data_IF_943866955099
#
_entry.id   IF_943866955099
#
_cell.length_a   1.000
_cell.length_b   1.000
_cell.length_c   1.000
_cell.angle_alpha   90.00
_cell.angle_beta   90.00
_cell.angle_gamma   90.00
#
_symmetry.space_group_name_H-M   'P 1'
#
loop_
_entity.id
_entity.type
_entity.pdbx_description
1 polymer ?
#
# COMPACT_ATOMS: atom_id res chain seq x y z
N UNK A 1 -45.08 -29.30 -22.38
CA UNK A 1 -45.08 -29.15 -21.39
C UNK A 1 -43.43 -29.02 -21.11
N UNK A 2 -43.22 -28.07 -19.57
CA UNK A 2 -42.13 -28.41 -19.12
C UNK A 2 -41.10 -28.76 -19.12
N UNK A 3 -39.72 -28.11 -19.04
CA UNK A 3 -39.08 -27.19 -18.06
C UNK A 3 -38.40 -26.30 -18.59
N UNK A 4 -38.85 -25.12 -18.23
CA UNK A 4 -37.91 -23.77 -17.61
C UNK A 4 -37.86 -24.35 -16.23
N UNK A 5 -36.49 -24.41 -16.00
CA UNK A 5 -35.86 -24.15 -15.03
C UNK A 5 -34.19 -23.45 -14.73
N UNK A 6 -34.46 -22.14 -14.93
CA UNK A 6 -33.97 -21.26 -14.61
C UNK A 6 -32.24 -21.72 -14.37
N UNK A 7 -31.74 -21.25 -14.90
CA UNK A 7 -30.16 -20.92 -14.72
C UNK A 7 -29.65 -20.35 -13.55
N UNK A 8 -30.26 -20.95 -12.20
CA UNK A 8 -29.82 -19.64 -10.98
C UNK A 8 -28.76 -19.38 -11.24
N UNK A 9 -27.76 -18.73 -12.27
CA UNK A 9 -26.68 -17.39 -11.38
C UNK A 9 -26.47 -17.14 -9.85
N UNK A 10 -26.00 -18.11 -9.26
CA UNK A 10 -25.41 -17.70 -8.19
C UNK A 10 -24.54 -17.23 -8.52
N UNK A 11 -24.32 -16.08 -8.68
CA UNK A 11 -23.00 -15.08 -8.82
C UNK A 11 -22.65 -15.11 -7.21
N UNK A 12 -21.91 -16.17 -6.57
CA UNK A 12 -20.99 -16.12 -5.96
C UNK A 12 -19.93 -15.66 -5.90
N UNK A 13 -20.25 -13.58 -5.16
CA UNK A 13 -19.51 -12.60 -5.10
C UNK A 13 -17.73 -12.94 -4.70
N UNK A 14 -17.09 -13.61 -5.62
CA UNK A 14 -15.59 -14.03 -5.63
C UNK A 14 -14.92 -12.62 -5.47
N UNK A 15 -14.80 -12.10 -4.12
CA UNK A 15 -14.07 -10.33 -4.79
C UNK A 15 -12.67 -10.98 -4.82
N UNK A 16 -12.13 -11.18 -5.43
CA UNK A 16 -11.44 -10.89 -6.27
C UNK A 16 -9.92 -10.13 -5.38
N UNK A 17 -9.35 -10.72 -4.47
CA UNK A 17 -8.18 -9.87 -3.52
C UNK A 17 -6.99 -9.87 -4.09
N UNK A 18 -7.07 -10.13 -5.66
CA UNK A 18 -6.04 -10.33 -6.37
C UNK A 18 -4.86 -8.48 -6.47
N UNK A 19 -3.40 -9.41 -5.86
CA UNK A 19 -2.64 -8.53 -5.55
C UNK A 19 -2.75 -7.18 -4.79
N UNK A 20 -3.58 -7.80 -3.39
CA UNK A 20 -3.81 -7.25 -2.32
C UNK A 20 -2.48 -6.88 -1.53
N UNK A 21 -2.01 -8.29 -1.72
CA UNK A 21 -0.92 -8.36 -0.32
C UNK A 21 1.14 -8.18 -1.41
N UNK A 22 0.78 -8.47 -2.93
CA UNK A 22 1.73 -9.05 -3.55
C UNK A 22 2.26 -8.07 -4.02
N UNK A 23 1.21 -6.69 -4.78
CA UNK A 23 1.73 -5.45 -5.69
C UNK A 23 2.29 -4.48 -4.77
N UNK A 24 3.47 -4.24 -5.32
CA UNK A 24 4.34 -3.17 -4.98
C UNK A 24 3.85 -1.93 -4.89
N UNK A 25 3.74 -0.92 -4.25
CA UNK A 25 3.34 0.47 -4.53
C UNK A 25 3.32 1.25 -5.72
N UNK A 26 4.60 0.52 -6.47
CA UNK A 26 4.51 1.51 -7.93
C UNK A 26 3.69 0.60 -8.96
N UNK A 27 3.27 -0.24 -8.57
CA UNK A 27 2.43 -0.87 -9.90
C UNK A 27 0.98 -0.59 -9.16
N UNK A 28 0.47 -0.93 -8.04
CA UNK A 28 -0.89 -0.28 -7.17
C UNK A 28 -1.01 0.74 -7.25
N UNK A 29 -0.18 1.82 -7.36
CA UNK A 29 -0.24 3.21 -7.44
C UNK A 29 0.94 4.12 -8.17
N UNK A 30 1.34 4.17 -8.63
CA UNK A 30 2.35 4.79 -10.05
C UNK A 30 2.69 6.39 -9.51
N UNK A 31 0.95 6.78 -9.10
CA UNK A 31 0.68 8.36 -8.85
C UNK A 31 1.89 8.71 -7.73
N UNK A 32 1.25 8.03 -6.64
CA UNK A 32 1.67 7.88 -4.96
C UNK A 32 2.99 7.76 -5.29
N UNK A 33 3.46 6.56 -5.60
CA UNK A 33 5.43 6.44 -5.86
C UNK A 33 5.92 7.10 -6.60
N UNK A 34 5.56 7.82 -7.59
CA UNK A 34 5.90 9.42 -8.24
C UNK A 34 6.60 10.27 -7.02
N UNK A 35 5.26 10.79 -6.54
CA UNK A 35 5.31 11.81 -5.58
C UNK A 35 6.60 11.63 -4.31
N UNK A 36 6.36 10.26 -4.31
CA UNK A 36 7.91 10.04 -2.94
C UNK A 36 9.47 10.12 -3.98
N UNK A 37 8.92 9.65 -4.98
CA UNK A 37 10.11 9.80 -5.41
C UNK A 37 10.86 11.11 -5.77
N UNK A 38 9.75 12.14 -6.06
CA UNK A 38 10.27 13.97 -6.26
C UNK A 38 10.50 14.47 -5.25
N UNK A 39 10.07 13.90 -4.02
CA UNK A 39 10.58 14.14 -2.56
C UNK A 39 12.15 13.68 -2.05
N UNK A 40 11.71 12.32 -2.30
CA UNK A 40 13.30 12.41 -1.53
C UNK A 40 14.17 12.85 -2.83
N UNK A 41 13.83 13.07 -4.39
CA UNK A 41 15.06 14.38 -5.31
C UNK A 41 15.18 15.13 -4.25
N UNK A 42 13.65 16.06 -3.79
CA UNK A 42 14.08 17.39 -3.27
C UNK A 42 14.64 17.52 -1.84
N UNK A 43 14.97 16.18 -1.40
CA UNK A 43 15.73 16.45 0.47
C UNK A 43 16.72 16.06 -0.87
N UNK A 44 17.35 15.54 -1.26
CA UNK A 44 18.71 15.50 -1.60
C UNK A 44 19.32 15.94 -2.38
N UNK A 45 18.65 17.24 -3.17
CA UNK A 45 19.18 18.13 -3.73
C UNK A 45 18.76 19.58 -3.08
N UNK A 46 18.65 19.78 -1.69
CA UNK A 46 18.28 20.81 -0.92
C UNK A 46 19.28 20.48 -0.12
N UNK A 47 19.58 21.73 0.76
CA UNK A 47 19.83 22.10 2.01
C UNK A 47 18.90 22.40 3.10
N UNK A 48 18.64 21.44 4.04
CA UNK A 48 17.28 21.48 5.16
C UNK A 48 18.24 22.32 6.10
N UNK A 49 17.32 23.46 6.52
CA UNK A 49 17.59 24.11 7.51
C UNK A 49 16.78 24.03 8.86
N UNK A 50 16.03 23.13 8.84
CA UNK A 50 14.43 23.60 10.10
C UNK A 50 15.21 22.48 10.26
N UNK A 51 15.30 23.21 11.77
CA UNK A 51 15.86 22.98 13.11
C UNK A 51 15.64 21.32 13.90
N UNK A 52 13.57 21.45 13.68
CA UNK A 52 13.12 20.39 14.22
C UNK A 52 13.54 19.03 13.13
N UNK A 53 13.66 19.38 12.04
CA UNK A 53 13.30 18.04 11.14
C UNK A 53 14.54 17.35 10.73
N UNK A 54 14.76 15.86 10.22
CA UNK A 54 16.03 14.94 10.25
C UNK A 54 15.47 14.10 9.48
N UNK A 55 16.68 13.31 9.21
CA UNK A 55 16.97 12.43 7.85
C UNK A 55 16.56 11.02 8.98
N UNK A 56 15.84 10.38 8.78
CA UNK A 56 15.71 8.99 9.38
C UNK A 56 16.62 8.04 8.76
N UNK A 57 17.22 6.96 9.44
CA UNK A 57 17.67 5.65 9.25
C UNK A 57 16.94 4.87 7.85
N UNK A 58 17.86 3.97 7.10
CA UNK A 58 17.37 3.04 6.39
C UNK A 58 16.14 1.91 7.00
N UNK A 59 17.00 1.53 8.55
CA UNK A 59 16.38 0.66 9.62
C UNK A 59 14.89 0.87 10.35
N UNK A 60 15.11 2.69 10.67
CA UNK A 60 14.21 2.47 10.77
C UNK A 60 12.65 2.85 9.85
N UNK A 61 13.10 3.22 8.64
CA UNK A 61 11.94 3.25 7.69
C UNK A 61 11.72 1.69 7.30
N UNK A 62 12.71 0.84 7.07
CA UNK A 62 12.10 -0.40 7.57
C UNK A 62 11.24 -1.14 8.38
N UNK A 63 11.74 -0.89 9.73
CA UNK A 63 10.56 -1.08 10.56
C UNK A 63 9.26 -0.52 10.58
N UNK A 64 9.34 0.83 10.40
CA UNK A 64 8.24 1.72 10.34
C UNK A 64 7.05 0.41 9.31
N UNK A 65 7.17 0.11 8.21
CA UNK A 65 6.68 -0.54 7.09
C UNK A 65 6.58 -1.55 7.24
N UNK A 66 6.81 -2.20 8.30
CA UNK A 66 6.81 -3.85 9.08
C UNK A 66 5.15 -4.04 9.00
N UNK A 67 5.07 -5.45 9.52
CA UNK A 67 4.19 -6.39 9.51
C UNK A 67 3.37 -5.73 11.46
N UNK A 68 4.40 -5.24 12.32
CA UNK A 68 3.77 -4.63 13.33
C UNK A 68 2.89 -3.43 13.39
N UNK A 69 2.49 -2.80 11.90
CA UNK A 69 1.33 -1.99 11.77
C UNK A 69 0.08 -3.17 12.18
N UNK A 70 0.08 -4.22 11.93
CA UNK A 70 -1.48 -5.28 11.77
C UNK A 70 -1.70 -5.39 13.68
N UNK A 71 -0.65 -5.24 14.26
CA UNK A 71 -1.05 -5.78 15.55
C UNK A 71 -1.83 -4.55 16.60
N UNK A 72 -3.10 -5.25 17.13
CA UNK A 72 -3.50 -4.57 18.22
C UNK A 72 -2.90 -5.17 19.10
N UNK A 73 -2.38 -4.57 20.19
CA UNK A 73 -1.64 -4.43 21.42
C UNK A 73 -1.90 -4.00 22.76
N UNK A 74 -3.31 -4.58 23.25
CA UNK A 74 -3.57 -4.19 24.49
C UNK A 74 -3.13 -4.86 25.62
N UNK A 75 -2.61 -4.18 27.12
CA UNK A 75 -1.98 -4.48 28.20
C UNK A 75 -2.25 -5.65 29.01
#
# INVERSE_FOLDING_TARGET
MSNAATNTNVASHNMHHEGFFDQDLAARDPEIFKSIKDELARQQHSIELIASENIVSKAVMEAQGSVMTNKYAEG
#
